data_IF_933565495759
#
_entry.id   IF_933565495759
#
_cell.length_a   1.000
_cell.length_b   1.000
_cell.length_c   1.000
_cell.angle_alpha   90.00
_cell.angle_beta   90.00
_cell.angle_gamma   90.00
#
_symmetry.space_group_name_H-M   'P 1'
#
loop_
_entity.id
_entity.type
_entity.pdbx_description
1 polymer ?
#
# COMPACT_ATOMS: atom_id res chain seq x y z
N UNK A 1 0.18 -9.44 -22.44
CA UNK A 1 0.04 -8.86 -21.02
C UNK A 1 -1.19 -7.56 -21.19
N UNK A 2 -2.27 -7.45 -20.56
CA UNK A 2 -3.56 -6.57 -20.93
C UNK A 2 -3.08 -5.07 -20.08
N UNK A 3 -4.18 -4.63 -20.63
CA UNK A 3 -4.07 -3.22 -19.70
C UNK A 3 -4.23 -3.05 -17.98
N UNK A 4 -4.90 -4.04 -17.28
CA UNK A 4 -5.27 -4.37 -16.11
C UNK A 4 -3.88 -5.03 -15.28
N UNK A 5 -3.35 -6.34 -15.78
CA UNK A 5 -2.07 -6.25 -15.52
C UNK A 5 -0.67 -5.39 -15.39
N UNK A 6 -0.84 -4.25 -16.28
CA UNK A 6 0.20 -3.32 -16.40
C UNK A 6 0.08 -2.55 -15.38
N UNK A 7 -1.67 -2.22 -15.17
CA UNK A 7 -1.66 -1.49 -13.89
C UNK A 7 -1.49 -1.98 -12.55
N UNK A 8 -1.78 -3.21 -12.14
CA UNK A 8 -1.45 -4.15 -11.54
C UNK A 8 0.28 -3.95 -10.87
N UNK A 9 0.81 -4.83 -11.89
CA UNK A 9 2.13 -4.71 -11.76
C UNK A 9 2.99 -3.47 -11.17
N UNK A 10 2.20 -2.21 -11.95
CA UNK A 10 3.03 -0.57 -11.37
C UNK A 10 2.30 -0.36 -10.33
N UNK A 11 1.26 -0.72 -9.28
CA UNK A 11 0.85 -0.79 -8.33
C UNK A 11 1.78 -1.90 -7.22
N UNK A 12 1.91 -2.98 -7.76
CA UNK A 12 2.46 -3.56 -6.95
C UNK A 12 4.09 -3.16 -6.68
N UNK A 13 4.67 -2.37 -7.65
CA UNK A 13 5.77 -2.49 -7.76
C UNK A 13 6.20 -0.34 -7.10
N UNK A 14 4.89 0.21 -6.90
CA UNK A 14 4.53 1.20 -6.05
C UNK A 14 5.21 0.50 -4.59
N UNK A 15 4.30 -0.41 -4.21
CA UNK A 15 3.98 -0.40 -2.67
C UNK A 15 4.77 -0.81 -2.32
N UNK A 16 5.54 -2.14 -2.77
CA UNK A 16 6.74 -2.97 -2.28
C UNK A 16 7.91 -1.64 -2.17
N UNK A 17 8.28 -0.56 -2.81
CA UNK A 17 9.16 0.63 -2.68
C UNK A 17 8.39 1.28 -1.51
N UNK A 18 7.30 1.30 -1.50
CA UNK A 18 6.47 2.44 -0.28
C UNK A 18 6.68 1.49 1.02
N UNK A 19 7.13 0.40 0.84
CA UNK A 19 6.60 -0.46 2.82
C UNK A 19 8.54 -0.87 2.39
N UNK A 20 9.14 -0.91 1.52
CA UNK A 20 10.72 -1.52 1.76
C UNK A 20 12.05 -0.76 1.52
N UNK A 21 11.39 0.12 0.70
CA UNK A 21 12.78 1.54 0.10
C UNK A 21 13.16 2.08 1.14
N UNK A 22 14.07 2.39 1.52
CA UNK A 22 13.79 4.27 2.33
C UNK A 22 14.47 5.74 1.26
N UNK A 23 14.28 4.89 -0.24
CA UNK A 23 14.81 5.82 -0.90
C UNK A 23 13.41 6.14 -1.58
N UNK A 24 12.43 5.79 -1.42
CA UNK A 24 11.38 6.10 -1.80
C UNK A 24 10.48 7.28 -1.25
N UNK A 25 9.65 7.86 -2.39
CA UNK A 25 8.88 9.29 -1.23
C UNK A 25 8.11 8.95 -0.61
N UNK A 26 7.15 7.73 -0.31
CA UNK A 26 6.47 7.44 0.31
C UNK A 26 6.56 6.59 1.62
N UNK A 27 8.34 6.15 1.53
CA UNK A 27 8.81 5.17 2.65
C UNK A 27 8.16 5.76 4.36
N UNK A 28 8.21 6.57 4.18
CA UNK A 28 8.38 7.42 5.40
C UNK A 28 6.90 7.45 6.41
N UNK A 29 5.84 7.69 5.07
CA UNK A 29 4.30 6.75 5.17
C UNK A 29 4.19 5.34 5.41
N UNK A 30 5.19 4.48 5.23
CA UNK A 30 4.55 2.98 5.28
C UNK A 30 5.21 2.77 6.00
N UNK A 31 6.52 2.40 5.35
CA UNK A 31 7.95 1.35 5.73
C UNK A 31 8.58 2.02 6.88
N UNK A 32 8.64 3.52 7.02
CA UNK A 32 8.77 4.07 7.95
C UNK A 32 8.62 3.76 9.35
N UNK A 33 6.75 3.73 9.18
CA UNK A 33 6.12 3.22 10.68
C UNK A 33 5.57 2.21 10.56
N UNK A 34 6.60 0.76 10.15
CA UNK A 34 6.24 -0.28 10.33
C UNK A 34 5.09 -0.60 9.24
N UNK A 35 4.42 -0.21 8.22
CA UNK A 35 3.57 -1.09 7.39
C UNK A 35 4.41 -1.52 6.43
N UNK A 36 3.84 -2.92 6.22
CA UNK A 36 4.56 -3.78 5.48
C UNK A 36 3.42 -4.31 4.25
N UNK A 37 3.97 -5.42 3.49
CA UNK A 37 3.15 -6.01 2.69
C UNK A 37 2.73 -7.44 3.05
N UNK A 38 1.92 -8.22 2.76
CA UNK A 38 1.41 -9.38 2.87
C UNK A 38 2.65 -10.64 2.89
N UNK A 39 3.17 -11.32 3.29
CA UNK A 39 4.27 -12.52 2.79
C UNK A 39 3.84 -13.06 1.41
N UNK A 40 2.34 -13.67 1.47
CA UNK A 40 1.49 -14.16 0.08
C UNK A 40 2.09 -13.00 -1.14
N UNK A 41 2.12 -11.59 -0.89
CA UNK A 41 2.18 -10.44 -1.88
C UNK A 41 3.61 -10.24 -2.12
N UNK A 42 3.71 -10.30 -1.63
CA UNK A 42 5.76 -9.66 -1.27
C UNK A 42 6.16 -10.75 -2.15
N UNK A 43 5.86 -11.76 -2.01
CA UNK A 43 6.99 -13.26 -2.49
C UNK A 43 6.52 -13.58 -4.00
N UNK A 44 4.84 -13.58 -4.69
CA UNK A 44 4.60 -13.53 -5.57
C UNK A 44 3.86 -12.60 -6.05
N UNK A 45 4.05 -11.98 -7.29
CA UNK A 45 3.23 -10.82 -7.77
C UNK A 45 1.93 -11.58 -8.61
N UNK A 46 2.29 -12.77 -9.42
CA UNK A 46 1.16 -13.49 -9.78
C UNK A 46 0.13 -13.46 -8.74
N UNK A 47 0.38 -13.55 -7.83
CA UNK A 47 -0.84 -13.76 -6.51
C UNK A 47 -1.81 -12.86 -5.89
N UNK A 48 -0.44 -11.52 -5.47
CA UNK A 48 -1.22 -9.76 -6.01
C UNK A 48 -1.95 -10.08 -7.48
N UNK A 49 -1.54 -9.89 -8.51
CA UNK A 49 -2.59 -9.76 -9.87
C UNK A 49 -3.63 -10.23 -9.78
N UNK A 50 -3.78 -11.68 -9.47
CA UNK A 50 -5.14 -13.14 -9.47
C UNK A 50 -5.81 -12.52 -7.89
N UNK A 51 -5.12 -11.78 -6.61
CA UNK A 51 -5.91 -11.57 -5.64
C UNK A 51 -6.80 -10.25 -6.11
N UNK A 52 -6.44 -9.76 -7.07
CA UNK A 52 -6.89 -7.67 -7.09
C UNK A 52 -7.27 -7.48 -8.77
N UNK A 53 -7.45 -8.69 -9.56
CA UNK A 53 -7.68 -8.37 -10.71
C UNK A 53 -9.65 -7.70 -10.81
N UNK A 54 -9.95 -8.81 -10.18
CA UNK A 54 -11.63 -8.66 -10.05
C UNK A 54 -12.09 -7.45 -9.50
N UNK A 55 -11.47 -6.71 -8.37
CA UNK A 55 -11.80 -6.22 -7.26
C UNK A 55 -11.20 -4.35 -8.61
N UNK A 56 -11.10 -4.36 -9.41
CA UNK A 56 -10.71 -3.39 -10.43
C UNK A 56 -11.62 -2.53 -10.47
N UNK A 57 -11.55 -1.39 -10.22
CA UNK A 57 -12.44 -0.32 -10.80
C UNK A 57 -12.95 -0.20 -11.88
N UNK A 58 -13.64 0.28 -12.43
CA UNK A 58 -14.20 0.32 -14.18
C UNK A 58 -13.39 1.43 -14.62
N UNK A 59 -12.95 2.85 -13.75
CA UNK A 59 -11.51 3.55 -14.76
C UNK A 59 -10.81 2.67 -13.79
N UNK A 60 -9.51 3.13 -14.44
CA UNK A 60 -8.11 2.99 -14.00
C UNK A 60 -7.63 4.33 -13.54
N UNK A 61 -8.08 5.56 -14.50
CA UNK A 61 -7.16 6.91 -14.45
C UNK A 61 -7.30 7.22 -12.64
N UNK A 62 -6.16 7.76 -12.24
CA UNK A 62 -5.98 8.60 -11.05
C UNK A 62 -6.41 7.51 -10.00
N UNK A 63 -6.38 6.57 -10.75
CA UNK A 63 -6.42 5.18 -9.10
C UNK A 63 -5.43 4.81 -8.47
N UNK A 64 -5.10 4.76 -7.07
CA UNK A 64 -4.06 3.89 -6.76
C UNK A 64 -4.74 3.28 -5.44
N UNK A 65 -4.15 2.06 -4.70
CA UNK A 65 -3.82 1.47 -3.89
C UNK A 65 -4.11 1.59 -2.60
N UNK A 66 -4.75 1.56 -1.51
CA UNK A 66 -4.45 2.77 -0.39
C UNK A 66 -5.28 1.26 1.22
N UNK A 67 -5.11 1.55 2.25
CA UNK A 67 -4.65 0.73 3.11
C UNK A 67 -6.36 1.33 3.82
N UNK A 68 -6.97 0.51 3.91
CA UNK A 68 -8.16 0.41 4.59
C UNK A 68 -7.77 1.22 5.83
N UNK A 69 -7.49 0.20 7.04
CA UNK A 69 -6.26 0.56 8.17
C UNK A 69 -4.78 0.18 8.14
N UNK A 70 -4.67 1.65 8.71
CA UNK A 70 -2.95 1.74 8.41
C UNK A 70 -2.17 1.09 9.41
N UNK A 71 -2.71 0.78 10.43
CA UNK A 71 -2.51 -0.68 11.37
C UNK A 71 -2.35 -1.53 11.11
N UNK A 72 -2.21 -2.34 9.42
CA UNK A 72 -2.37 -3.77 9.14
C UNK A 72 -1.71 -3.36 7.90
N UNK A 73 -1.11 -4.55 7.45
CA UNK A 73 -0.55 -4.92 6.16
C UNK A 73 -1.33 -4.56 5.00
N UNK A 74 -0.54 -4.44 4.31
CA UNK A 74 -0.94 -4.59 2.36
C UNK A 74 -1.76 -5.88 2.49
N UNK A 75 -2.71 -6.03 2.48
CA UNK A 75 -3.41 -7.40 2.09
C UNK A 75 -4.81 -7.68 1.47
N UNK A 76 -4.69 -8.65 1.01
CA UNK A 76 -6.84 -8.56 1.00
C UNK A 76 -7.75 -8.90 1.60
N UNK A 77 -8.68 -8.23 1.65
CA UNK A 77 -9.37 -7.40 2.60
C UNK A 77 -8.99 -6.09 3.42
N UNK A 78 -7.98 -5.64 3.59
CA UNK A 78 -7.46 -3.64 3.96
C UNK A 78 -6.98 -2.91 2.75
N UNK A 79 -7.34 -3.45 1.71
CA UNK A 79 -7.14 -2.15 0.56
C UNK A 79 -8.17 -2.10 0.08
N UNK A 80 -8.34 -0.83 -0.86
CA UNK A 80 -9.09 -0.07 -1.31
C UNK A 80 -8.63 0.71 -3.03
N UNK A 81 -9.51 0.46 -3.68
CA UNK A 81 -9.06 1.47 -4.66
C UNK A 81 -9.46 2.77 -4.81
N UNK A 82 -8.74 3.93 -4.28
CA UNK A 82 -8.93 5.67 -4.40
C UNK A 82 -8.40 6.33 -5.36
N UNK A 83 -9.35 7.73 -5.49
CA UNK A 83 -8.68 8.39 -6.41
C UNK A 83 -7.26 9.10 -5.43
N UNK A 84 -6.14 9.34 -6.28
CA UNK A 84 -4.68 9.65 -5.95
C UNK A 84 -5.25 11.07 -4.84
N UNK A 85 -6.44 12.14 -5.80
CA UNK A 85 -6.71 12.99 -5.24
C UNK A 85 -7.49 12.69 -4.03
N UNK A 86 -7.88 11.58 -3.24
CA UNK A 86 -8.47 11.59 -2.08
C UNK A 86 -7.76 10.78 -1.18
N UNK A 87 -6.61 10.70 -1.57
CA UNK A 87 -4.94 9.59 -0.80
C UNK A 87 -4.82 11.03 0.43
N UNK A 88 -5.10 10.88 1.61
CA UNK A 88 -5.36 11.54 2.90
C UNK A 88 -4.31 11.25 3.77
N UNK A 89 -3.03 9.84 3.31
CA UNK A 89 -2.16 9.19 3.62
C UNK A 89 -2.43 8.34 5.06
N UNK A 90 -1.84 7.83 5.90
CA UNK A 90 -1.79 6.67 6.92
C UNK A 90 -3.04 7.38 7.79
N UNK A 91 -4.52 7.44 7.88
CA UNK A 91 -4.82 8.40 9.12
C UNK A 91 -6.44 6.79 9.70
N UNK A 92 -6.01 6.41 10.39
CA UNK A 92 -6.76 5.29 10.98
C UNK A 92 -8.18 5.85 11.21
N UNK A 93 -9.01 4.97 11.42
CA UNK A 93 -10.29 5.55 11.10
C UNK A 93 -11.00 6.26 12.18
N UNK A 94 -10.54 6.32 13.65
CA UNK A 94 -10.46 6.79 14.80
C UNK A 94 -9.37 8.31 14.78
N UNK A 95 -9.02 8.14 13.37
CA UNK A 95 -7.98 9.83 13.35
C UNK A 95 -6.92 9.82 13.64
N UNK A 96 -5.96 8.31 14.74
CA UNK A 96 -4.98 8.04 14.71
C UNK A 96 -4.07 8.26 13.90
N UNK A 97 -3.02 8.68 14.04
CA UNK A 97 -1.45 8.53 13.02
C UNK A 97 -1.08 6.96 13.42
N UNK A 98 -0.41 6.20 13.19
CA UNK A 98 0.43 4.83 13.68
C UNK A 98 1.58 5.96 14.64
N UNK A 99 1.19 5.72 15.51
CA UNK A 99 2.17 6.05 16.53
C UNK A 99 3.63 6.41 16.23
N UNK A 100 4.13 7.81 15.33
CA UNK A 100 5.58 8.23 15.12
C UNK A 100 6.75 7.92 16.26
N UNK A 101 6.66 7.44 17.81
CA UNK A 101 7.20 7.89 18.58
C UNK A 101 8.26 6.75 18.73
N UNK A 102 7.73 5.51 18.58
CA UNK A 102 8.88 4.36 18.22
C UNK A 102 9.74 4.55 17.63
N UNK A 103 9.52 4.87 16.56
CA UNK A 103 11.23 5.00 15.34
C UNK A 103 12.19 6.05 16.16
N UNK A 104 12.03 6.82 17.61
CA UNK A 104 12.89 7.63 17.58
C UNK A 104 13.59 7.16 19.30
N UNK A 105 12.46 5.73 19.46
CA UNK A 105 13.33 5.15 20.72
C UNK A 105 14.47 4.38 20.60
N UNK A 106 14.58 3.46 19.09
CA UNK A 106 15.61 2.38 18.58
C UNK A 106 16.96 3.09 18.43
N UNK A 107 16.85 4.90 18.88
CA UNK A 107 18.28 5.07 18.77
C UNK A 107 18.53 6.41 20.13
N UNK A 108 18.83 5.10 21.03
CA UNK A 108 19.51 4.71 22.50
C UNK A 108 20.64 3.67 22.20
#
# INVERSE_FOLDING_TARGET
MTIKERFLKQQHTWMMGACYSRKHPDFHRYGGVDVSVSPRWKESLDTFVNDMVDSLPRSLAERRLALVNPRRPFELGNVEWIFISKHRGLRAPDGTHPDMAEARSRRA
#
